data_IF_889815095116
#
_entry.id   IF_889815095116
#
_cell.length_a   1.000
_cell.length_b   1.000
_cell.length_c   1.000
_cell.angle_alpha   90.00
_cell.angle_beta   90.00
_cell.angle_gamma   90.00
#
_symmetry.space_group_name_H-M   'P 1'
#
loop_
_entity.id
_entity.type
_entity.pdbx_description
1 polymer ?
#
# COMPACT_ATOMS: atom_id res chain seq x y z
N UNK A 1 -54.45 49.12 -21.80
CA UNK A 1 -53.83 48.11 -20.79
C UNK A 1 -53.34 46.81 -21.39
N UNK A 2 -52.32 46.43 -21.56
CA UNK A 2 -51.88 44.93 -21.66
C UNK A 2 -49.73 45.55 -21.90
N UNK A 3 -49.15 45.45 -20.56
CA UNK A 3 -48.02 45.31 -20.38
C UNK A 3 -47.76 43.86 -20.90
N UNK A 4 -47.05 43.70 -21.73
CA UNK A 4 -46.03 42.45 -22.47
C UNK A 4 -44.66 42.25 -21.30
N UNK A 5 -44.91 41.37 -20.36
CA UNK A 5 -43.04 41.44 -19.47
C UNK A 5 -42.43 40.15 -20.50
N UNK A 6 -41.59 40.84 -20.70
CA UNK A 6 -40.53 39.63 -21.54
C UNK A 6 -39.51 39.01 -20.58
N UNK A 7 -39.76 37.68 -19.90
CA UNK A 7 -38.64 36.66 -19.27
C UNK A 7 -37.60 36.73 -19.68
N UNK A 8 -36.34 36.86 -19.54
CA UNK A 8 -35.05 36.26 -19.70
C UNK A 8 -34.54 34.78 -19.62
N UNK A 9 -34.41 33.98 -20.43
CA UNK A 9 -34.21 32.29 -20.71
C UNK A 9 -32.88 32.88 -20.01
N UNK A 10 -32.75 31.72 -18.93
CA UNK A 10 -31.68 31.97 -18.31
C UNK A 10 -31.06 30.31 -18.78
N UNK A 11 -29.94 30.67 -19.73
CA UNK A 11 -29.27 29.16 -20.35
C UNK A 11 -28.75 28.68 -19.18
N UNK A 12 -28.88 27.79 -18.52
CA UNK A 12 -28.01 26.83 -17.69
C UNK A 12 -27.39 25.70 -18.74
N UNK A 13 -26.06 26.30 -18.70
CA UNK A 13 -24.77 25.41 -18.88
C UNK A 13 -24.41 24.47 -18.17
N UNK A 14 -25.42 23.25 -17.77
CA UNK A 14 -25.01 22.24 -17.04
C UNK A 14 -23.62 21.75 -17.90
N UNK A 15 -22.41 22.42 -17.46
CA UNK A 15 -21.10 21.72 -17.63
C UNK A 15 -21.09 19.98 -17.24
N UNK A 16 -20.74 19.16 -18.09
CA UNK A 16 -20.96 17.76 -18.13
C UNK A 16 -19.49 17.80 -17.33
N UNK A 17 -19.22 17.59 -16.64
CA UNK A 17 -17.92 17.53 -15.81
C UNK A 17 -17.23 15.91 -15.94
N UNK A 18 -16.85 15.68 -16.83
CA UNK A 18 -15.92 14.72 -16.68
C UNK A 18 -15.79 13.78 -15.72
N UNK A 19 -16.31 13.13 -15.06
CA UNK A 19 -15.83 12.12 -13.65
C UNK A 19 -14.25 12.28 -13.81
N UNK A 20 -13.52 12.54 -13.20
CA UNK A 20 -11.94 12.34 -12.97
C UNK A 20 -11.89 11.15 -13.09
N UNK A 21 -10.75 10.74 -14.39
CA UNK A 21 -10.72 8.95 -14.61
C UNK A 21 -10.20 8.31 -13.07
N UNK A 22 -10.80 8.04 -12.75
CA UNK A 22 -10.42 7.38 -10.79
C UNK A 22 -10.08 6.05 -11.56
N UNK A 23 -8.39 5.54 -10.74
CA UNK A 23 -7.74 4.28 -11.04
C UNK A 23 -8.96 3.54 -10.31
N UNK A 24 -8.82 2.00 -11.24
CA UNK A 24 -10.10 0.84 -10.61
C UNK A 24 -8.96 0.25 -9.76
N UNK A 25 -9.39 0.05 -8.34
CA UNK A 25 -8.65 -0.99 -7.50
C UNK A 25 -9.15 -2.75 -7.43
N UNK A 26 -8.66 -3.65 -7.57
CA UNK A 26 -8.39 -4.79 -7.84
C UNK A 26 -8.20 -5.63 -6.56
N UNK A 27 -9.36 -5.96 -5.43
CA UNK A 27 -8.77 -6.42 -4.15
C UNK A 27 -8.61 -7.67 -4.21
N UNK A 28 -8.05 -8.68 -4.26
CA UNK A 28 -7.89 -10.19 -4.48
C UNK A 28 -7.18 -10.39 -2.60
N UNK A 29 -8.04 -11.57 -2.11
CA UNK A 29 -7.51 -12.60 -1.54
C UNK A 29 -7.03 -14.05 -1.76
N UNK A 30 -6.04 -13.77 -2.42
CA UNK A 30 -5.37 -15.13 -3.46
C UNK A 30 -5.03 -15.95 -2.34
N UNK A 31 -5.49 -17.81 -2.10
CA UNK A 31 -4.70 -18.54 -1.29
C UNK A 31 -3.44 -18.77 -1.47
N UNK A 32 -3.10 -18.94 -2.72
CA UNK A 32 -1.59 -19.45 -2.72
C UNK A 32 -0.61 -18.05 -2.62
N UNK A 33 -1.00 -17.01 -2.84
CA UNK A 33 -0.49 -15.57 -1.97
C UNK A 33 -0.45 -15.31 -0.85
N UNK A 34 -1.69 -15.81 -0.10
CA UNK A 34 -1.66 -15.88 1.15
C UNK A 34 -0.58 -16.99 2.13
N UNK A 35 -0.87 -18.48 1.50
CA UNK A 35 0.09 -19.23 1.82
C UNK A 35 1.55 -19.34 1.67
N UNK A 36 2.04 -18.06 0.71
CA UNK A 36 2.95 -17.57 0.29
C UNK A 36 3.91 -16.75 1.56
N UNK A 37 2.84 -16.14 1.71
CA UNK A 37 3.10 -15.11 2.72
C UNK A 37 3.12 -15.83 3.92
N UNK A 38 2.68 -16.61 4.28
CA UNK A 38 1.97 -17.15 5.72
C UNK A 38 3.44 -17.91 5.99
N UNK A 39 4.10 -18.63 5.01
CA UNK A 39 5.39 -19.69 4.71
C UNK A 39 6.52 -18.66 5.19
N UNK A 40 6.86 -17.82 4.14
CA UNK A 40 7.75 -16.48 4.37
C UNK A 40 7.71 -16.00 5.69
N UNK A 41 6.55 -15.35 6.08
CA UNK A 41 6.69 -14.76 7.64
C UNK A 41 6.90 -15.95 8.93
N UNK A 42 6.44 -17.21 8.77
CA UNK A 42 7.11 -18.55 9.33
C UNK A 42 8.59 -18.47 9.58
N UNK A 43 9.10 -18.37 7.79
CA UNK A 43 10.42 -18.57 7.48
C UNK A 43 11.48 -17.46 7.79
N UNK A 44 11.05 -16.00 7.98
CA UNK A 44 11.29 -14.87 8.94
C UNK A 44 11.08 -14.93 10.36
N UNK A 45 10.52 -15.19 10.77
CA UNK A 45 9.77 -15.68 12.41
C UNK A 45 9.74 -17.06 12.88
N UNK A 46 10.52 -18.01 12.91
CA UNK A 46 10.57 -19.72 13.19
C UNK A 46 9.51 -19.82 14.53
N UNK A 47 9.71 -18.91 15.46
CA UNK A 47 9.01 -19.14 16.64
C UNK A 47 8.32 -18.52 17.01
N UNK A 48 7.64 -17.91 15.68
CA UNK A 48 5.80 -18.21 15.43
C UNK A 48 4.81 -18.91 15.03
N UNK A 49 5.53 -20.43 14.73
CA UNK A 49 5.14 -21.73 14.36
C UNK A 49 4.17 -21.98 15.28
N UNK A 50 4.59 -21.86 16.70
CA UNK A 50 4.44 -22.39 17.95
C UNK A 50 3.00 -21.28 18.51
N UNK A 51 3.07 -20.28 17.96
CA UNK A 51 2.34 -19.37 18.44
C UNK A 51 1.09 -19.14 17.32
N UNK A 52 0.75 -19.90 16.45
CA UNK A 52 -0.25 -19.71 15.68
C UNK A 52 -1.45 -20.40 15.82
N UNK A 53 -2.22 -19.47 15.97
CA UNK A 53 -3.72 -20.02 16.62
C UNK A 53 -4.59 -20.65 15.29
N UNK A 54 -4.78 -22.12 15.37
CA UNK A 54 -5.29 -23.07 14.87
C UNK A 54 -7.08 -23.08 14.95
N UNK A 55 -7.36 -22.91 13.72
CA UNK A 55 -8.62 -23.32 13.46
C UNK A 55 -9.50 -24.15 13.40
N UNK A 56 -8.43 -25.50 12.99
CA UNK A 56 -8.45 -26.86 13.05
C UNK A 56 -7.23 -27.27 13.70
N UNK A 57 -6.91 -27.99 14.80
CA UNK A 57 -5.72 -28.49 15.27
C UNK A 57 -5.20 -29.76 13.93
N UNK A 58 -3.86 -29.32 13.49
CA UNK A 58 -3.13 -29.77 12.37
C UNK A 58 -2.34 -31.45 13.50
N UNK A 59 -2.51 -32.59 12.50
CA UNK A 59 -2.19 -33.45 12.77
C UNK A 59 -0.49 -33.35 12.78
N UNK A 60 0.14 -34.62 13.25
CA UNK A 60 1.17 -35.00 13.75
C UNK A 60 2.32 -35.00 11.82
N UNK A 61 1.61 -35.25 11.39
CA UNK A 61 2.66 -35.66 9.74
C UNK A 61 2.01 -34.00 8.83
N UNK A 62 0.95 -33.37 9.31
CA UNK A 62 0.52 -31.88 9.05
C UNK A 62 1.75 -30.90 9.56
N UNK A 63 1.97 -30.81 10.46
CA UNK A 63 2.92 -30.47 11.40
C UNK A 63 3.95 -30.58 10.97
N UNK A 64 4.61 -31.84 10.78
CA UNK A 64 5.84 -32.08 10.17
C UNK A 64 6.14 -31.36 8.71
N UNK A 65 5.20 -31.64 8.17
CA UNK A 65 5.00 -31.36 6.67
C UNK A 65 5.13 -29.42 6.60
N UNK A 66 4.49 -28.83 7.54
CA UNK A 66 4.70 -28.04 7.70
C UNK A 66 6.44 -26.73 8.12
N UNK A 67 6.82 -27.60 9.50
CA UNK A 67 8.12 -27.56 9.81
C UNK A 67 9.21 -27.49 8.35
N UNK A 68 9.19 -29.04 8.09
CA UNK A 68 10.03 -28.53 6.27
C UNK A 68 9.94 -27.52 5.46
N UNK A 69 8.57 -27.04 4.99
CA UNK A 69 8.54 -26.00 4.21
C UNK A 69 8.73 -24.91 5.11
N UNK A 70 8.45 -24.88 6.05
CA UNK A 70 9.02 -23.03 7.13
C UNK A 70 10.45 -23.61 6.99
N UNK A 71 11.06 -24.53 7.17
CA UNK A 71 12.70 -24.87 6.83
C UNK A 71 13.17 -24.46 5.07
N UNK A 72 12.62 -24.84 4.21
CA UNK A 72 12.91 -24.02 3.26
C UNK A 72 12.35 -23.03 2.67
N UNK A 73 11.44 -21.85 3.25
CA UNK A 73 11.49 -20.86 3.08
C UNK A 73 12.70 -19.73 4.25
N UNK A 74 12.91 -20.36 5.29
CA UNK A 74 14.15 -19.77 6.34
C UNK A 74 15.52 -20.15 5.11
N UNK A 75 15.63 -20.89 4.52
CA UNK A 75 16.90 -21.43 3.98
C UNK A 75 17.09 -20.71 2.62
N UNK A 76 15.70 -20.48 1.61
CA UNK A 76 16.00 -20.19 0.50
C UNK A 76 15.22 -18.53 0.27
N UNK A 77 14.34 -17.97 0.82
CA UNK A 77 13.68 -16.66 1.17
C UNK A 77 13.80 -15.90 2.13
N UNK A 78 14.15 -16.32 3.15
CA UNK A 78 13.54 -15.42 4.52
C UNK A 78 14.61 -14.22 4.54
N UNK A 79 15.65 -14.28 3.53
CA UNK A 79 16.76 -13.37 3.52
C UNK A 79 16.78 -12.58 2.33
N UNK A 80 15.74 -12.04 1.74
CA UNK A 80 15.18 -11.57 -0.10
C UNK A 80 14.35 -10.73 -0.04
N UNK A 81 15.04 -9.73 -0.34
CA UNK A 81 13.87 -8.69 -0.32
C UNK A 81 12.30 -8.99 -1.19
N UNK A 82 11.37 -9.18 -0.26
CA UNK A 82 10.27 -9.47 -1.51
C UNK A 82 9.39 -8.05 -2.43
N UNK A 83 10.20 -7.23 -2.45
CA UNK A 83 10.38 -5.70 -3.27
C UNK A 83 11.75 -5.95 -4.65
N UNK A 84 12.64 -6.01 -3.46
CA UNK A 84 13.81 -5.77 -4.33
C UNK A 84 14.67 -7.04 -4.89
N UNK A 85 14.27 -8.73 -4.65
CA UNK A 85 15.10 -9.26 -5.46
C UNK A 85 13.61 -9.68 -6.82
N UNK A 86 14.16 -9.91 -7.81
CA UNK A 86 13.71 -10.42 -8.56
C UNK A 86 13.11 -11.56 -8.83
N UNK A 87 13.21 -12.81 -8.09
CA UNK A 87 12.80 -14.21 -7.89
C UNK A 87 12.13 -13.67 -7.44
N UNK A 88 11.57 -13.35 -5.73
CA UNK A 88 10.44 -12.77 -5.17
C UNK A 88 9.52 -11.60 -6.03
N UNK A 89 9.53 -11.11 -6.80
CA UNK A 89 8.78 -10.52 -7.65
C UNK A 89 7.84 -11.55 -9.03
N UNK A 90 8.79 -12.16 -9.24
CA UNK A 90 8.44 -13.24 -10.00
C UNK A 90 7.52 -14.05 -9.50
N UNK A 91 7.97 -14.67 -8.27
CA UNK A 91 7.04 -15.50 -7.35
C UNK A 91 5.80 -14.78 -7.27
N UNK A 92 5.36 -13.59 -6.79
CA UNK A 92 4.97 -12.73 -6.57
C UNK A 92 3.61 -12.91 -7.97
N UNK A 93 4.23 -12.54 -9.11
CA UNK A 93 3.28 -12.51 -10.29
C UNK A 93 3.20 -14.06 -10.61
N UNK A 94 3.50 -14.89 -10.55
CA UNK A 94 3.16 -16.39 -10.86
C UNK A 94 2.31 -16.21 -9.85
N UNK A 95 2.07 -16.37 -8.74
CA UNK A 95 0.98 -16.28 -7.60
C UNK A 95 -0.23 -15.34 -7.73
N UNK A 96 -0.34 -14.53 -8.37
CA UNK A 96 -1.28 -13.70 -8.66
C UNK A 96 -2.02 -13.99 -9.47
N UNK A 97 -2.86 -15.02 -9.50
CA UNK A 97 -4.05 -15.88 -10.31
C UNK A 97 -5.38 -16.04 -9.66
N UNK A 98 -6.39 -16.89 -9.91
CA UNK A 98 -7.78 -16.79 -9.67
C UNK A 98 -7.88 -17.06 -7.70
N UNK A 99 -8.63 -16.28 -7.28
CA UNK A 99 -7.97 -16.64 -5.35
C UNK A 99 -8.34 -17.49 -5.25
N UNK A 100 -9.47 -18.50 -5.80
CA UNK A 100 -9.68 -20.25 -5.05
C UNK A 100 -8.34 -20.94 -5.77
N UNK A 101 -7.84 -20.65 -6.43
CA UNK A 101 -6.98 -21.50 -7.05
C UNK A 101 -5.99 -22.12 -5.20
N UNK A 102 -5.86 -23.80 -5.95
CA UNK A 102 -5.31 -24.47 -4.55
C UNK A 102 -3.71 -24.92 -4.91
N UNK A 103 -3.44 -25.17 -6.45
CA UNK A 103 -2.55 -26.23 -6.57
C UNK A 103 -1.38 -25.22 -7.32
N UNK A 104 -0.45 -25.43 -6.88
CA UNK A 104 0.87 -24.35 -7.55
C UNK A 104 1.62 -25.06 -8.77
N UNK A 105 1.18 -26.32 -9.07
CA UNK A 105 1.64 -26.95 -9.95
C UNK A 105 0.96 -26.25 -11.65
N UNK A 106 2.30 -26.22 -12.29
CA UNK A 106 1.92 -25.32 -13.98
C UNK A 106 1.95 -23.62 -13.58
N UNK A 107 2.27 -23.36 -12.70
CA UNK A 107 2.58 -22.01 -12.32
C UNK A 107 4.07 -21.91 -13.06
N UNK A 108 4.16 -20.63 -13.00
CA UNK A 108 5.85 -20.10 -13.25
C UNK A 108 6.72 -20.13 -12.07
N UNK A 109 6.37 -20.91 -11.32
CA UNK A 109 7.16 -21.22 -10.15
C UNK A 109 8.38 -21.62 -10.20
N UNK A 110 9.56 -22.04 -8.94
CA UNK A 110 10.70 -22.95 -9.12
C UNK A 110 10.22 -23.94 -8.70
N UNK A 111 10.52 -25.15 -9.04
CA UNK A 111 9.84 -26.50 -9.01
C UNK A 111 9.44 -27.13 -7.31
N UNK A 112 10.80 -26.49 -6.44
CA UNK A 112 10.80 -27.11 -5.23
C UNK A 112 9.98 -25.84 -4.62
N UNK A 113 9.66 -24.69 -5.32
CA UNK A 113 8.83 -23.83 -4.24
C UNK A 113 6.89 -24.47 -4.76
N UNK A 114 7.15 -24.87 -6.15
CA UNK A 114 5.71 -25.18 -6.13
C UNK A 114 4.90 -26.04 -5.24
N UNK A 115 6.38 -27.41 -5.01
CA UNK A 115 5.98 -28.68 -4.70
C UNK A 115 5.64 -28.45 -3.24
N UNK A 116 6.76 -27.40 -2.46
CA UNK A 116 6.24 -27.11 -0.71
C UNK A 116 5.21 -26.56 -0.77
N UNK A 117 4.69 -25.64 -1.35
CA UNK A 117 3.34 -24.83 -1.65
C UNK A 117 2.24 -26.30 -1.67
N UNK A 118 2.31 -26.89 -2.83
CA UNK A 118 1.47 -28.13 -2.86
C UNK A 118 1.08 -29.11 -1.55
N UNK A 119 3.12 -28.83 -0.83
CA UNK A 119 2.54 -30.20 0.28
C UNK A 119 1.91 -29.66 1.51
N UNK A 120 1.59 -28.71 1.97
CA UNK A 120 0.86 -27.69 2.96
C UNK A 120 -0.26 -27.35 2.40
N UNK A 121 -0.93 -27.06 1.81
CA UNK A 121 -2.08 -26.47 1.09
C UNK A 121 -2.96 -27.06 1.56
N UNK A 122 -3.24 -28.81 1.49
CA UNK A 122 -4.33 -28.94 1.99
C UNK A 122 -4.58 -28.78 3.50
N UNK A 123 -3.70 -29.14 4.22
CA UNK A 123 -3.15 -28.44 5.93
C UNK A 123 -3.50 -27.17 5.77
N UNK A 124 -3.36 -26.06 4.98
CA UNK A 124 -3.42 -24.40 5.06
C UNK A 124 -4.86 -24.47 4.92
N UNK A 125 -5.65 -24.73 3.75
CA UNK A 125 -6.97 -24.90 3.30
C UNK A 125 -7.72 -25.02 4.58
N UNK A 126 -7.85 -26.23 6.04
CA UNK A 126 -8.68 -26.46 6.38
C UNK A 126 -8.45 -26.09 8.30
N UNK A 127 -7.02 -25.87 8.35
CA UNK A 127 -6.30 -25.40 10.20
C UNK A 127 -6.61 -24.11 9.91
N UNK A 128 -6.56 -23.39 8.74
CA UNK A 128 -6.71 -21.40 9.24
C UNK A 128 -6.59 -20.92 8.13
N UNK A 129 -6.64 -20.95 6.82
CA UNK A 129 -7.27 -20.48 5.39
C UNK A 129 -8.94 -19.78 5.90
N UNK A 130 -9.59 -20.23 6.60
CA UNK A 130 -10.67 -20.03 6.76
C UNK A 130 -11.09 -18.51 7.64
N UNK A 131 -10.35 -18.45 8.50
CA UNK A 131 -9.63 -17.27 9.39
C UNK A 131 -9.36 -16.42 8.90
N UNK A 132 -7.93 -16.46 8.12
CA UNK A 132 -7.42 -15.71 7.40
C UNK A 132 -8.06 -14.99 6.38
N UNK A 133 -8.56 -15.76 5.65
CA UNK A 133 -9.51 -15.39 4.39
C UNK A 133 -10.89 -14.48 4.96
N UNK A 134 -11.66 -14.62 6.09
CA UNK A 134 -12.37 -13.41 6.64
C UNK A 134 -11.80 -12.12 7.08
N UNK A 135 -10.47 -12.74 8.04
CA UNK A 135 -9.62 -11.57 8.15
C UNK A 135 -9.74 -10.47 7.32
N UNK A 136 -8.99 -10.91 5.88
CA UNK A 136 -8.82 -10.72 4.86
C UNK A 136 -10.12 -9.82 4.06
N UNK A 137 -10.95 -10.41 3.73
CA UNK A 137 -12.45 -10.47 3.57
C UNK A 137 -13.18 -8.98 3.92
N UNK A 138 -13.06 -8.61 5.62
CA UNK A 138 -13.21 -8.02 6.61
C UNK A 138 -12.55 -6.41 5.88
N UNK A 139 -10.94 -6.67 5.67
CA UNK A 139 -10.48 -5.35 5.96
C UNK A 139 -10.50 -4.93 4.36
N UNK A 140 -10.71 -6.00 3.20
CA UNK A 140 -11.36 -5.53 1.84
C UNK A 140 -12.15 -4.92 2.25
N UNK A 141 -13.54 -5.27 2.86
CA UNK A 141 -14.76 -4.89 2.70
C UNK A 141 -14.81 -3.05 3.48
N UNK A 142 -14.13 -2.69 4.18
CA UNK A 142 -13.94 -1.48 4.84
C UNK A 142 -13.10 -0.47 3.93
N UNK A 143 -11.90 -1.32 3.41
CA UNK A 143 -10.94 -0.46 2.89
C UNK A 143 -11.91 0.21 1.35
N UNK A 144 -12.75 -1.05 0.60
CA UNK A 144 -14.07 -0.74 -0.55
C UNK A 144 -14.85 0.34 -0.04
N UNK A 145 -15.17 0.47 1.26
CA UNK A 145 -16.10 1.05 1.68
C UNK A 145 -15.53 2.42 1.81
N UNK A 146 -14.94 2.80 2.46
CA UNK A 146 -13.96 4.26 2.52
C UNK A 146 -13.42 4.70 0.70
N UNK A 147 -12.96 3.37 0.47
CA UNK A 147 -12.49 4.10 -1.12
C UNK A 147 -13.45 4.62 -1.68
N UNK A 148 -15.07 3.88 -1.79
CA UNK A 148 -16.16 4.05 -2.06
C UNK A 148 -16.69 6.01 -2.20
N UNK A 149 -16.41 6.21 -0.86
CA UNK A 149 -16.78 7.58 -0.42
C UNK A 149 -16.11 8.57 -0.22
N UNK A 150 -14.49 8.33 0.17
CA UNK A 150 -13.44 9.38 -0.31
C UNK A 150 -12.70 9.03 -0.99
N UNK A 151 -12.08 8.31 -2.17
CA UNK A 151 -11.32 7.68 -3.10
C UNK A 151 -11.33 8.67 -4.05
N UNK A 152 -12.13 9.42 -4.60
CA UNK A 152 -11.91 10.37 -5.56
C UNK A 152 -11.67 11.52 -5.01
N UNK A 153 -11.94 12.22 -4.08
CA UNK A 153 -11.46 13.39 -3.58
C UNK A 153 -9.59 12.74 -3.07
N UNK A 154 -9.81 11.87 -2.13
CA UNK A 154 -8.42 11.69 -2.04
C UNK A 154 -7.18 11.10 -3.43
N UNK A 155 -7.75 10.60 -4.10
CA UNK A 155 -6.91 10.61 -5.50
C UNK A 155 -6.25 12.07 -6.23
N UNK A 156 -7.40 12.60 -6.21
CA UNK A 156 -6.94 14.08 -6.48
C UNK A 156 -6.55 14.94 -6.32
N UNK A 157 -6.86 14.82 -4.43
CA UNK A 157 -6.13 15.55 -3.51
C UNK A 157 -3.92 15.27 -3.83
N UNK A 158 -3.87 13.93 -3.50
CA UNK A 158 -2.58 13.09 -3.97
C UNK A 158 -2.36 13.63 -4.91
N UNK A 159 -2.57 13.52 -6.53
CA UNK A 159 -2.22 13.66 -7.81
C UNK A 159 -1.84 15.14 -7.97
N UNK A 160 -2.79 15.94 -7.28
CA UNK A 160 -2.60 17.83 -7.15
C UNK A 160 -1.09 17.88 -6.59
N UNK A 161 -0.79 17.83 -5.34
CA UNK A 161 0.49 17.78 -4.88
C UNK A 161 1.15 17.29 -4.76
N UNK A 162 1.75 15.73 -5.67
CA UNK A 162 2.51 14.96 -6.04
C UNK A 162 2.56 15.70 -7.46
N UNK A 163 1.71 16.46 -8.12
CA UNK A 163 1.49 16.81 -9.54
C UNK A 163 2.34 15.76 -10.61
N UNK A 164 1.41 14.42 -9.90
CA UNK A 164 1.78 13.39 -10.81
C UNK A 164 0.06 12.44 -10.71
N UNK A 165 -0.70 11.70 -11.98
CA UNK A 165 -1.38 11.33 -12.08
C UNK A 165 -0.98 9.39 -11.15
N UNK A 166 -2.41 9.18 -11.07
CA UNK A 166 -2.20 7.82 -10.83
C UNK A 166 -2.64 6.67 -12.33
N UNK A 167 -2.45 5.79 -12.12
CA UNK A 167 -2.48 4.81 -13.46
C UNK A 167 -3.41 4.63 -13.85
N UNK A 168 -4.43 4.65 -15.35
CA UNK A 168 -5.54 4.72 -16.03
C UNK A 168 -5.80 2.72 -15.81
N UNK A 169 -5.06 2.20 -15.63
CA UNK A 169 -5.32 0.56 -15.56
C UNK A 169 -5.27 -0.26 -14.53
N UNK A 170 -5.89 -0.79 -14.12
CA UNK A 170 -6.98 -1.53 -12.94
C UNK A 170 -5.59 -1.58 -11.90
N UNK A 171 -5.21 -1.80 -10.96
CA UNK A 171 -4.21 -1.71 -9.96
C UNK A 171 -4.82 -3.19 -9.38
N UNK A 172 -3.85 -4.29 -9.00
CA UNK A 172 -4.23 -5.45 -8.01
C UNK A 172 -3.50 -5.01 -6.64
N UNK A 173 -4.52 -5.23 -6.03
CA UNK A 173 -4.23 -5.16 -4.40
C UNK A 173 -4.57 -6.49 -3.78
N UNK A 174 -2.91 -7.41 -3.66
CA UNK A 174 -3.36 -8.61 -2.62
C UNK A 174 -3.35 -8.53 -1.25
N UNK A 175 -4.11 -8.89 -0.97
CA UNK A 175 -4.41 -9.11 0.86
C UNK A 175 -4.44 -9.53 1.30
N UNK A 176 -2.95 -10.17 2.15
CA UNK A 176 -2.58 -11.24 3.04
C UNK A 176 -2.61 -10.97 4.45
N UNK A 177 -2.38 -11.50 5.57
CA UNK A 177 -2.28 -11.41 6.57
C UNK A 177 -1.29 -10.85 7.10
N UNK A 178 -0.05 -11.25 6.94
CA UNK A 178 1.73 -10.52 7.15
C UNK A 178 2.20 -10.96 5.96
N UNK A 179 3.16 -9.53 5.60
CA UNK A 179 4.20 -9.50 4.76
C UNK A 179 5.43 -10.06 5.28
N UNK A 180 5.51 -10.58 6.54
CA UNK A 180 7.19 -11.26 6.95
C UNK A 180 8.06 -10.07 6.98
N UNK A 181 7.40 -8.45 7.22
CA UNK A 181 8.56 -7.52 7.11
C UNK A 181 8.09 -6.55 7.79
N UNK A 182 8.78 -5.38 8.46
CA UNK A 182 8.63 -4.41 9.13
C UNK A 182 7.81 -3.97 8.35
N UNK A 183 8.03 -3.44 7.57
CA UNK A 183 7.82 -2.14 6.11
C UNK A 183 6.22 -2.28 6.37
N UNK A 184 5.92 -3.22 6.13
CA UNK A 184 4.40 -3.73 6.05
C UNK A 184 3.71 -4.15 4.80
N UNK A 185 3.29 -3.38 4.59
CA UNK A 185 2.91 -3.42 2.75
C UNK A 185 4.08 -3.03 1.56
N UNK A 186 4.14 -3.26 0.96
CA UNK A 186 4.56 -3.23 -0.20
C UNK A 186 4.12 -2.93 -1.72
N UNK A 187 5.08 -2.51 -2.59
CA UNK A 187 4.33 -2.32 -4.27
C UNK A 187 5.63 -2.11 -5.04
N UNK A 188 5.43 -2.88 -6.08
CA UNK A 188 5.99 -2.15 -7.12
C UNK A 188 4.79 -2.32 -8.59
N UNK A 189 4.56 -3.05 -9.43
CA UNK A 189 3.21 -2.80 -10.55
C UNK A 189 2.24 -3.41 -10.32
N UNK A 190 2.39 -4.18 -9.30
CA UNK A 190 1.08 -4.72 -7.80
C UNK A 190 1.23 -4.21 -6.57
N UNK A 191 0.87 -4.30 -5.81
CA UNK A 191 0.51 -3.67 -4.44
C UNK A 191 0.18 -5.18 -3.48
N UNK A 192 1.02 -5.40 -2.37
CA UNK A 192 0.83 -6.47 -1.73
C UNK A 192 0.27 -5.83 0.31
N UNK A 193 -0.72 -6.10 0.90
CA UNK A 193 -1.00 -5.12 1.94
C UNK A 193 -1.42 -6.33 3.01
N UNK A 194 -0.51 -5.91 4.05
CA UNK A 194 -1.15 -7.07 5.85
C UNK A 194 -2.50 -6.13 5.96
N UNK A 195 -3.58 -7.24 6.07
CA UNK A 195 -4.83 -7.09 7.04
C UNK A 195 -4.41 -7.78 8.35
N UNK A 196 -3.57 -7.85 9.12
CA UNK A 196 -3.59 -8.66 10.34
C UNK A 196 -2.79 -7.40 11.08
N UNK A 197 -2.19 -6.51 10.50
CA UNK A 197 -1.54 -5.28 11.64
C UNK A 197 -2.60 -4.35 11.62
N UNK A 198 -2.68 -4.42 12.77
CA UNK A 198 -3.32 -3.11 13.57
C UNK A 198 -3.25 -1.98 13.69
N UNK A 199 -2.31 -1.63 13.25
CA UNK A 199 -2.23 -0.21 12.71
C UNK A 199 -2.64 0.62 11.08
N UNK A 200 -2.72 -0.91 10.60
CA UNK A 200 -3.49 -1.25 9.15
C UNK A 200 -5.24 -1.08 8.86
N UNK A 201 -5.36 -1.36 10.47
CA UNK A 201 -7.02 -1.17 10.48
C UNK A 201 -8.12 -0.36 10.39
N UNK A 202 -9.34 -0.21 9.96
CA UNK A 202 -10.42 0.59 10.20
C UNK A 202 -10.21 1.97 9.35
N UNK A 203 -10.22 3.19 9.80
CA UNK A 203 -10.21 4.09 8.88
C UNK A 203 -8.63 4.50 7.84
N UNK A 204 -7.44 3.60 8.56
CA UNK A 204 -6.09 3.55 8.51
C UNK A 204 -6.18 3.26 6.73
N UNK A 205 -6.95 2.00 6.74
CA UNK A 205 -6.93 1.46 5.67
C UNK A 205 -6.82 2.40 4.10
N UNK A 206 -7.59 2.92 4.17
CA UNK A 206 -7.62 3.75 3.04
C UNK A 206 -6.25 4.54 3.18
N UNK A 207 -5.75 4.74 4.14
CA UNK A 207 -4.37 5.93 3.81
C UNK A 207 -3.29 5.02 3.50
N UNK A 208 -3.48 3.60 3.92
CA UNK A 208 -2.71 2.91 3.44
C UNK A 208 -2.46 2.24 2.00
N UNK A 209 -4.26 1.87 1.66
CA UNK A 209 -3.74 1.56 0.14
C UNK A 209 -3.28 2.88 -0.74
N UNK A 210 -3.71 4.16 -0.54
CA UNK A 210 -3.46 5.18 -1.14
C UNK A 210 -2.22 5.65 -1.33
N UNK A 211 -1.60 5.22 0.08
CA UNK A 211 0.24 5.21 -0.25
C UNK A 211 0.93 4.56 -0.78
N UNK A 212 0.31 2.87 -0.54
CA UNK A 212 0.91 1.51 -1.60
C UNK A 212 0.85 2.32 -2.87
N UNK A 213 -0.57 2.42 -3.46
CA UNK A 213 -0.66 2.42 -4.91
C UNK A 213 -0.14 3.96 -5.76
N UNK A 214 0.55 4.85 -4.44
CA UNK A 214 1.21 6.02 -5.04
C UNK A 214 2.34 5.76 -5.53
N UNK A 215 3.17 4.64 -4.97
CA UNK A 215 4.74 3.50 -5.53
C UNK A 215 4.44 3.22 -6.98
N UNK A 216 3.47 3.08 -7.69
CA UNK A 216 3.28 2.46 -9.08
C UNK A 216 3.53 3.57 -10.12
N UNK A 217 3.33 5.00 -9.50
CA UNK A 217 3.32 6.00 -10.68
C UNK A 217 3.22 7.58 -10.09
N UNK A 218 2.57 7.90 -8.88
CA UNK A 218 1.88 9.46 -8.17
C UNK A 218 3.12 9.63 -7.79
N UNK A 219 3.92 9.13 -6.95
CA UNK A 219 5.34 9.24 -6.58
C UNK A 219 6.18 9.50 -7.89
N UNK A 220 7.05 9.55 -8.49
CA UNK A 220 7.97 9.57 -9.41
C UNK A 220 8.14 10.69 -9.68
N UNK A 221 7.18 11.58 -10.14
CA UNK A 221 7.87 13.33 -9.94
C UNK A 221 8.50 13.60 -9.50
N UNK A 222 8.40 13.67 -7.94
CA UNK A 222 8.56 13.88 -6.16
C UNK A 222 9.99 13.26 -6.23
N UNK A 223 9.86 11.92 -6.62
CA UNK A 223 11.57 11.27 -6.34
C UNK A 223 12.71 11.76 -7.44
N UNK A 224 12.26 11.97 -9.21
CA UNK A 224 12.83 12.46 -9.66
C UNK A 224 13.38 14.07 -9.32
N UNK A 225 12.27 14.72 -8.87
CA UNK A 225 12.76 16.19 -8.44
C UNK A 225 13.50 16.68 -7.42
N UNK A 226 13.42 15.11 -6.22
CA UNK A 226 14.23 15.23 -4.74
C UNK A 226 15.44 14.43 -5.07
N UNK A 227 15.97 13.61 -6.39
CA UNK A 227 17.20 13.07 -6.80
C UNK A 227 18.18 14.07 -7.68
N UNK A 228 17.27 14.72 -8.55
CA UNK A 228 18.36 15.77 -9.32
C UNK A 228 18.02 16.54 -8.62
N UNK A 229 17.69 17.31 -7.52
CA UNK A 229 18.41 18.33 -6.58
C UNK A 229 19.43 18.02 -5.38
N UNK A 230 19.37 16.88 -5.18
CA UNK A 230 20.60 15.93 -4.06
C UNK A 230 21.90 15.79 -4.96
N UNK A 231 21.87 15.35 -6.19
CA UNK A 231 22.73 14.70 -7.14
C UNK A 231 23.49 16.59 -7.61
N UNK A 232 22.47 17.67 -8.17
CA UNK A 232 23.05 19.13 -8.24
C UNK A 232 23.77 19.75 -6.75
N UNK A 233 23.12 19.23 -5.39
CA UNK A 233 23.65 20.04 -4.34
C UNK A 233 24.88 19.06 -3.54
N UNK A 234 25.11 17.98 -4.26
CA UNK A 234 26.20 17.44 -3.82
C UNK A 234 25.97 16.55 -2.76
N UNK A 235 24.96 16.32 -1.84
CA UNK A 235 24.32 15.66 -1.00
C UNK A 235 23.61 14.39 -0.53
N UNK A 236 23.70 13.59 0.12
CA UNK A 236 23.81 12.64 0.14
C UNK A 236 22.47 11.71 -0.93
N UNK A 237 22.67 10.98 -1.19
CA UNK A 237 21.33 10.22 -2.32
C UNK A 237 20.23 9.65 -2.14
N UNK A 238 20.96 8.87 -0.55
CA UNK A 238 20.48 8.00 -0.20
C UNK A 238 19.40 8.76 0.64
N UNK A 239 18.36 9.63 0.46
CA UNK A 239 17.51 10.51 1.25
C UNK A 239 16.09 9.69 1.14
N UNK A 240 15.47 9.30 2.70
CA UNK A 240 13.98 9.15 2.51
C UNK A 240 13.41 10.26 2.42
N UNK A 241 13.42 11.39 2.10
CA UNK A 241 12.74 12.48 2.04
C UNK A 241 11.52 12.29 1.08
N UNK A 242 11.67 11.60 0.21
CA UNK A 242 10.39 11.36 -0.86
C UNK A 242 9.36 10.77 0.27
N UNK A 243 9.76 9.70 0.60
CA UNK A 243 9.29 8.64 1.34
C UNK A 243 8.10 9.54 2.71
N UNK A 244 8.86 10.33 3.11
CA UNK A 244 8.37 11.43 4.43
C UNK A 244 7.78 11.85 3.79
N UNK A 245 7.62 12.89 2.56
CA UNK A 245 6.94 13.76 2.08
C UNK A 245 5.64 12.93 1.72
N UNK A 246 5.89 11.96 0.82
CA UNK A 246 4.62 11.09 0.27
C UNK A 246 3.93 10.79 1.71
N UNK A 247 4.56 9.79 2.88
CA UNK A 247 3.51 9.81 3.56
C UNK A 247 2.75 10.86 4.54
N UNK A 248 3.49 11.88 4.39
CA UNK A 248 3.05 13.35 4.91
C UNK A 248 1.85 13.75 4.20
N UNK A 249 2.00 13.68 2.71
CA UNK A 249 0.85 14.38 1.62
C UNK A 249 -0.53 13.40 1.95
N UNK A 250 -0.21 11.47 1.20
CA UNK A 250 -1.42 10.65 2.00
C UNK A 250 -1.92 11.06 3.11
N UNK A 251 -1.89 10.99 4.32
CA UNK A 251 -2.32 11.40 5.19
C UNK A 251 -2.59 12.39 5.43
N UNK A 252 -2.57 13.71 5.48
CA UNK A 252 -2.94 14.83 5.25
C UNK A 252 -4.38 15.31 4.67
N UNK A 253 -3.78 14.40 2.87
CA UNK A 253 -5.36 14.46 1.83
C UNK A 253 -6.93 14.05 2.72
N UNK A 254 -6.19 12.27 3.34
CA UNK A 254 -6.98 11.39 3.94
C UNK A 254 -7.77 12.26 5.21
N UNK A 255 -6.84 12.82 5.78
CA UNK A 255 -7.53 13.19 7.16
C UNK A 255 -8.72 14.84 6.33
N UNK A 256 -8.21 15.29 5.97
CA UNK A 256 -8.42 16.31 4.78
C UNK A 256 -9.97 15.72 4.80
N UNK A 257 -10.28 14.84 4.03
CA UNK A 257 -11.64 14.06 3.34
C UNK A 257 -12.34 13.71 4.29
N UNK A 258 -12.11 12.70 5.69
CA UNK A 258 -12.47 12.69 6.71
C UNK A 258 -13.51 13.63 7.36
N UNK A 259 -12.54 14.89 7.53
CA UNK A 259 -12.75 15.85 8.44
C UNK A 259 -14.43 16.86 7.92
N UNK A 260 -14.25 16.35 6.29
CA UNK A 260 -15.25 17.02 6.24
C UNK A 260 -16.85 16.08 6.60
N UNK A 261 -16.70 14.87 6.78
CA UNK A 261 -17.99 14.11 7.67
C UNK A 261 -17.81 14.44 9.56
N UNK A 262 -16.96 15.01 9.70
CA UNK A 262 -17.00 15.61 11.06
C UNK A 262 -15.91 14.14 11.63
N UNK A 263 -15.02 13.33 11.31
CA UNK A 263 -14.69 12.22 11.36
C UNK A 263 -13.06 12.86 11.90
N UNK A 264 -12.74 12.64 13.23
CA UNK A 264 -11.38 13.24 13.57
C UNK A 264 -10.49 11.42 13.15
N UNK A 265 -9.23 12.49 12.64
CA UNK A 265 -8.57 11.19 12.20
C UNK A 265 -6.91 11.69 12.49
N UNK A 266 -6.01 10.48 12.55
CA UNK A 266 -4.53 11.01 13.02
C UNK A 266 -4.13 9.98 11.87
N UNK A 267 -3.28 11.06 11.08
CA UNK A 267 -2.60 10.47 9.90
C UNK A 267 -1.87 8.89 10.96
N UNK A 268 -1.22 7.91 9.70
CA UNK A 268 -0.67 6.41 10.15
C UNK A 268 0.69 7.22 10.80
N UNK A 269 1.52 8.40 10.01
CA UNK A 269 3.06 8.16 9.94
C UNK A 269 2.80 9.03 11.43
N UNK A 270 1.86 10.14 11.69
CA UNK A 270 1.82 10.48 12.92
C UNK A 270 1.61 9.88 14.22
N UNK A 271 0.29 9.02 14.21
CA UNK A 271 -0.04 7.88 15.38
C UNK A 271 0.80 6.63 15.50
N UNK A 272 1.37 6.38 14.26
CA UNK A 272 2.55 5.26 14.31
C UNK A 272 4.22 5.59 14.86
N UNK A 273 3.91 7.49 15.22
CA UNK A 273 5.52 8.11 15.26
C UNK A 273 6.82 7.85 14.27
N UNK A 274 6.18 7.55 13.26
CA UNK A 274 7.54 7.48 12.08
C UNK A 274 8.14 9.01 12.13
N UNK A 275 7.44 10.25 12.16
CA UNK A 275 8.23 11.70 12.55
C UNK A 275 8.78 12.01 13.73
N UNK A 276 8.75 10.85 14.82
CA UNK A 276 9.26 10.71 16.53
C UNK A 276 10.05 9.87 16.14
N UNK A 277 10.38 8.72 15.26
CA UNK A 277 11.69 8.30 15.52
C UNK A 277 12.59 8.50 13.76
N UNK A 278 12.49 7.39 13.50
CA UNK A 278 13.78 7.29 11.69
C UNK A 278 13.28 8.36 11.19
N UNK A 279 12.49 9.27 10.81
CA UNK A 279 12.27 10.51 10.00
C UNK A 279 12.06 11.72 10.90
N UNK A 280 12.18 11.79 11.59
CA UNK A 280 12.62 12.80 12.91
C UNK A 280 13.16 14.27 12.00
N UNK A 281 14.20 14.10 11.20
CA UNK A 281 15.13 14.72 10.82
C UNK A 281 14.23 15.50 9.67
N UNK A 282 13.43 14.54 8.80
CA UNK A 282 12.60 14.71 7.69
C UNK A 282 11.29 15.56 7.81
N UNK A 283 10.93 15.79 9.60
CA UNK A 283 9.91 16.58 9.63
C UNK A 283 9.71 17.78 9.55
N UNK A 284 11.18 18.32 10.12
CA UNK A 284 11.44 20.10 10.45
C UNK A 284 11.86 20.49 8.37
N UNK A 285 12.13 20.49 7.83
CA UNK A 285 12.07 20.71 6.06
C UNK A 285 10.64 20.26 5.49
N UNK A 286 9.57 19.18 6.24
CA UNK A 286 8.05 19.43 5.37
C UNK A 286 7.55 20.12 5.59
N UNK A 287 7.47 20.32 7.10
CA UNK A 287 6.59 21.49 7.78
C UNK A 287 6.62 22.86 7.48
N UNK A 288 8.25 22.92 7.04
CA UNK A 288 8.35 24.48 6.35
C UNK A 288 8.49 24.42 5.32
N UNK A 289 8.44 23.48 4.26
CA UNK A 289 8.71 24.15 2.73
C UNK A 289 7.02 23.50 1.99
N UNK A 290 7.12 22.09 2.53
CA UNK A 290 6.20 21.24 1.52
C UNK A 290 4.97 21.55 2.05
N UNK A 291 4.31 21.72 3.63
CA UNK A 291 3.33 22.48 4.09
C UNK A 291 2.97 23.53 3.84
N UNK A 292 3.89 25.00 3.15
CA UNK A 292 3.14 26.16 2.85
C UNK A 292 3.19 25.96 1.31
N UNK A 293 3.87 24.36 0.13
CA UNK A 293 3.64 24.37 -0.73
C UNK A 293 1.79 23.99 -0.76
N UNK A 294 1.47 23.12 -0.24
CA UNK A 294 0.06 22.38 -0.10
C UNK A 294 -0.97 23.72 0.50
N UNK A 295 -0.83 24.42 0.92
CA UNK A 295 -1.20 25.72 0.93
C UNK A 295 -1.32 26.93 0.21
N UNK A 296 -0.66 26.39 -1.47
CA UNK A 296 -0.70 27.30 -2.11
C UNK A 296 0.45 28.66 -1.87
N UNK A 297 1.19 28.79 -1.04
CA UNK A 297 2.00 29.72 -0.94
C UNK A 297 3.48 29.74 -1.72
N UNK A 298 3.67 28.49 -2.44
CA UNK A 298 4.76 28.62 -3.03
C UNK A 298 4.55 27.11 -3.98
N UNK A 299 5.25 27.15 -4.92
CA UNK A 299 5.44 25.99 -6.05
C UNK A 299 5.86 24.63 -5.51
N UNK A 300 5.94 23.55 -6.26
CA UNK A 300 6.24 22.46 -5.81
C UNK A 300 7.68 22.55 -6.41
N UNK A 301 8.51 22.89 -7.36
CA UNK A 301 10.12 23.05 -7.36
C UNK A 301 10.33 23.92 -6.22
N UNK A 302 10.06 25.18 -5.75
CA UNK A 302 10.51 25.52 -4.86
C UNK A 302 10.55 25.32 -3.41
N UNK A 303 9.40 24.32 -3.50
CA UNK A 303 9.25 23.58 -2.08
C UNK A 303 10.49 22.17 -2.11
N UNK A 304 10.40 21.54 -3.27
CA UNK A 304 11.56 20.39 -3.30
C UNK A 304 12.90 21.01 -3.16
N UNK A 305 13.48 22.35 -4.09
CA UNK A 305 14.19 22.51 -3.70
C UNK A 305 15.02 22.74 -2.40
N UNK A 306 14.11 23.83 -1.12
CA UNK A 306 14.39 24.33 -0.25
C UNK A 306 14.25 23.30 0.77
N UNK A 307 13.25 22.11 0.50
CA UNK A 307 13.49 21.20 1.93
C UNK A 307 15.06 19.96 1.13
N UNK A 308 15.38 19.49 0.26
CA UNK A 308 16.81 19.49 -0.02
C UNK A 308 17.75 20.22 0.83
N UNK A 309 17.81 21.50 0.33
CA UNK A 309 19.00 22.48 0.66
C UNK A 309 18.85 22.41 2.42
N UNK A 310 17.91 21.95 3.29
CA UNK A 310 17.59 22.15 4.71
C UNK A 310 17.90 20.81 5.00
N UNK A 311 18.17 19.60 4.31
CA UNK A 311 18.64 18.50 4.56
C UNK A 311 20.56 18.50 5.21
N UNK A 312 20.95 17.94 5.88
CA UNK A 312 22.53 17.98 6.57
C UNK A 312 23.28 17.92 5.16
N UNK A 313 24.42 18.35 4.69
CA UNK A 313 25.16 18.15 4.14
C UNK A 313 25.87 16.37 3.90
N UNK A 314 26.26 16.30 2.64
CA UNK A 314 26.55 14.70 2.95
C UNK A 314 28.53 14.64 3.21
#
# INVERSE_FOLDING_TARGET
MRCAAALPLSLIVAGVGASPTRVQLEFHSAFLMNLHHFLYNLGVHPELVEKISWTATPSADEMTALRKAVAHYRDNYAKRSPLFDDQMASIKTALSVADTRREAGGLALPPQLAATLDSVAPMYAHCIWAQQDASNQQWIAEAKRLDARYGVEVQEGIARYLQAPFPLTPIRIDVVVDTGTRQGGYTDTQTVIPSGRPDYQGLASLEMVYHEISHIASTDKLENAIEARLKATQRNPDSDLWHGVQFYTVGTVVKDAYKRDGIAYEPYADKGGLFKGYWSPLLPPIESEWRPYMNGKQTFDQAVARMVDQLPAG
#
